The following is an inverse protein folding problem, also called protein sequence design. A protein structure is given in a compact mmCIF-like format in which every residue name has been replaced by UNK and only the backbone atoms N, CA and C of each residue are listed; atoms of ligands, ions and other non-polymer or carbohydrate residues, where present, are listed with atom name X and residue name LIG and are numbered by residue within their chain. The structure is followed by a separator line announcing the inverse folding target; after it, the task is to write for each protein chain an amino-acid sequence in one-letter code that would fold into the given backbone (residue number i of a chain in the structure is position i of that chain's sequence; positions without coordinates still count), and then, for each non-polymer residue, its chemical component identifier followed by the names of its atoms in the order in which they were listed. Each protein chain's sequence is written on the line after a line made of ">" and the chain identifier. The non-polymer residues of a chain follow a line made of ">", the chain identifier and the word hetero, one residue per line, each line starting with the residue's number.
data_IF_993819891445
#
_entry.id   IF_993819891445
#
_cell.length_a   1.000
_cell.length_b   1.000
_cell.length_c   1.000
_cell.angle_alpha   90.00
_cell.angle_beta   90.00
_cell.angle_gamma   90.00
#
_symmetry.space_group_name_H-M   'P 1'
#
loop_
_entity.id
_entity.type
_entity.pdbx_description
1 polymer ?
#
# COMPACT_ATOMS: atom_id res chain seq x y z
N UNK A 1 -6.45 11.69 -9.92
CA UNK A 1 -7.60 12.44 -8.91
C UNK A 1 -6.87 13.54 -8.25
N UNK A 2 -7.75 14.79 -8.01
CA UNK A 2 -7.53 16.33 -7.54
C UNK A 2 -8.31 16.50 -6.62
N UNK A 3 -7.81 16.41 -5.40
CA UNK A 3 -8.07 16.56 -4.44
C UNK A 3 -8.84 17.89 -3.66
N UNK A 4 -9.59 18.39 -3.51
CA UNK A 4 -10.29 19.59 -3.16
C UNK A 4 -9.62 20.37 -2.00
N UNK A 5 -9.56 21.17 -1.39
CA UNK A 5 -8.63 22.39 -0.85
C UNK A 5 -9.33 21.75 0.50
N UNK A 6 -10.76 21.78 0.53
CA UNK A 6 -11.06 20.78 2.12
C UNK A 6 -10.49 19.58 2.29
N UNK A 7 -10.39 18.62 1.48
CA UNK A 7 -9.27 17.52 1.53
C UNK A 7 -8.07 17.47 1.95
N UNK A 8 -7.20 18.70 1.64
CA UNK A 8 -5.78 19.39 1.49
C UNK A 8 -5.92 19.36 3.19
N UNK A 9 -6.79 20.24 3.14
CA UNK A 9 -7.15 20.99 4.88
C UNK A 9 -7.18 20.19 5.81
N UNK A 10 -8.18 19.07 5.71
CA UNK A 10 -8.02 17.80 6.30
C UNK A 10 -7.13 16.47 6.70
N UNK A 11 -6.20 16.80 5.65
CA UNK A 11 -5.11 16.28 5.37
C UNK A 11 -4.13 16.95 6.24
N UNK A 12 -4.17 17.83 6.38
CA UNK A 12 -2.99 18.89 7.17
C UNK A 12 -3.22 18.70 8.74
N UNK A 13 -4.99 18.84 8.65
CA UNK A 13 -5.28 18.63 10.09
C UNK A 13 -4.71 16.96 10.48
N UNK A 14 -5.55 16.75 10.14
CA UNK A 14 -5.77 14.97 10.10
C UNK A 14 -4.38 13.82 10.34
N UNK A 15 -3.56 13.95 8.97
CA UNK A 15 -2.38 13.14 9.42
C UNK A 15 -3.18 12.20 8.34
N UNK A 16 -4.46 12.06 7.85
CA UNK A 16 -4.63 11.31 6.46
C UNK A 16 -5.99 11.86 6.10
N UNK A 17 -6.16 10.95 4.83
CA UNK A 17 -7.64 11.26 4.29
C UNK A 17 -8.11 9.68 3.72
N UNK A 18 -9.21 9.71 3.76
CA UNK A 18 -10.20 8.47 3.33
C UNK A 18 -10.95 8.84 1.96
N UNK A 19 -10.33 8.03 0.57
CA UNK A 19 -11.22 8.11 -0.74
C UNK A 19 -12.08 6.97 -1.08
N UNK A 20 -12.92 7.12 -0.75
CA UNK A 20 -13.96 6.12 -1.16
C UNK A 20 -14.20 6.03 -2.88
N UNK A 21 -14.73 4.69 -3.28
CA UNK A 21 -15.03 4.22 -4.61
C UNK A 21 -13.89 4.40 -5.55
N UNK A 22 -12.47 5.16 -5.28
CA UNK A 22 -11.73 5.48 -5.92
C UNK A 22 -11.50 4.26 -7.19
N UNK A 23 -11.53 2.89 -6.96
CA UNK A 23 -11.79 1.90 -7.81
C UNK A 23 -13.13 1.43 -7.53
N UNK A 24 -13.38 0.65 -9.38
CA UNK A 24 -14.79 -0.34 -9.44
C UNK A 24 -14.62 -1.73 -8.97
N UNK A 25 -15.65 -2.50 -7.98
CA UNK A 25 -15.64 -3.57 -7.88
C UNK A 25 -14.94 -4.27 -9.26
N UNK A 26 -14.99 -4.08 -10.51
CA UNK A 26 -14.36 -4.74 -11.70
C UNK A 26 -13.13 -4.60 -11.08
N UNK A 27 -12.59 -3.43 -11.16
CA UNK A 27 -11.28 -2.73 -11.31
C UNK A 27 -10.13 -3.35 -9.93
N UNK A 28 -11.17 -3.59 -9.03
CA UNK A 28 -10.48 -4.65 -7.39
C UNK A 28 -10.67 -6.17 -8.15
N UNK A 29 -11.16 -6.49 -8.52
CA UNK A 29 -11.45 -7.87 -8.52
C UNK A 29 -10.44 -8.12 -9.67
N UNK A 30 -9.81 -7.23 -10.34
CA UNK A 30 -8.45 -7.75 -11.53
C UNK A 30 -7.57 -7.71 -10.54
N UNK A 31 -7.41 -6.79 -9.68
CA UNK A 31 -6.35 -7.39 -8.70
C UNK A 31 -6.11 -8.31 -8.04
N UNK A 32 -7.83 -8.80 -7.18
CA UNK A 32 -7.73 -9.64 -6.50
C UNK A 32 -7.41 -11.20 -6.88
N UNK A 33 -7.89 -11.23 -8.41
CA UNK A 33 -7.50 -12.38 -9.19
C UNK A 33 -6.05 -12.44 -9.19
N UNK A 34 -5.08 -11.67 -9.39
CA UNK A 34 -3.62 -12.39 -9.29
C UNK A 34 -3.09 -12.36 -7.70
N UNK A 35 -3.63 -12.17 -6.85
CA UNK A 35 -3.06 -11.98 -5.65
C UNK A 35 -3.01 -13.60 -4.88
N UNK A 36 -3.30 -14.96 -5.53
CA UNK A 36 -3.27 -15.75 -5.23
C UNK A 36 -2.52 -16.46 -5.98
N UNK A 37 -2.10 -16.36 -6.86
CA UNK A 37 -0.81 -16.61 -7.99
C UNK A 37 0.33 -15.73 -7.38
N UNK A 38 0.05 -14.71 -7.31
CA UNK A 38 1.49 -13.97 -6.23
C UNK A 38 1.94 -14.85 -4.92
N UNK A 39 1.08 -15.02 -3.91
CA UNK A 39 1.47 -15.52 -2.74
C UNK A 39 1.96 -17.02 -3.11
N UNK A 40 1.48 -17.52 -3.97
CA UNK A 40 2.05 -18.74 -4.42
C UNK A 40 3.55 -18.65 -5.21
N UNK A 41 4.18 -17.58 -4.86
CA UNK A 41 5.50 -17.84 -5.88
C UNK A 41 6.26 -17.89 -4.87
N UNK A 42 7.48 -18.73 -4.94
CA UNK A 42 8.71 -19.17 -4.03
C UNK A 42 9.61 -17.66 -3.93
N UNK A 43 9.92 -17.04 -3.38
CA UNK A 43 10.83 -15.83 -3.89
C UNK A 43 11.00 -15.52 -2.35
N UNK A 44 11.90 -14.02 -1.89
CA UNK A 44 12.47 -13.66 -1.28
C UNK A 44 11.44 -12.80 -0.83
N UNK A 45 11.01 -12.21 -1.94
CA UNK A 45 9.70 -10.92 -2.10
C UNK A 45 9.02 -11.63 -1.04
N UNK A 46 8.53 -12.49 -0.90
CA UNK A 46 6.88 -13.35 -0.29
C UNK A 46 7.39 -13.42 1.09
N UNK A 47 7.34 -12.69 1.60
CA UNK A 47 7.62 -13.17 3.55
C UNK A 47 6.06 -13.80 4.02
N UNK A 48 6.65 -15.52 4.28
CA UNK A 48 5.37 -15.82 4.91
C UNK A 48 5.58 -16.29 6.58
N UNK A 49 4.93 -16.86 7.27
CA UNK A 49 4.99 -17.06 8.54
C UNK A 49 6.01 -18.13 8.87
N UNK A 50 6.03 -17.98 10.36
CA UNK A 50 6.96 -19.00 10.95
C UNK A 50 6.62 -20.40 10.64
N UNK A 51 5.48 -21.03 9.84
CA UNK A 51 5.41 -22.17 9.17
C UNK A 51 6.28 -22.22 8.06
N UNK A 52 6.56 -21.44 7.74
CA UNK A 52 7.04 -21.74 6.36
C UNK A 52 6.28 -21.89 4.98
N UNK A 53 5.16 -21.65 5.57
CA UNK A 53 4.33 -22.34 4.48
C UNK A 53 3.26 -20.68 3.76
N UNK A 54 2.46 -20.21 5.29
CA UNK A 54 1.45 -19.25 5.12
C UNK A 54 2.03 -17.86 4.76
N UNK A 55 1.86 -17.56 3.51
CA UNK A 55 2.04 -16.30 2.94
C UNK A 55 1.36 -15.10 4.13
N UNK A 56 2.32 -13.73 4.69
CA UNK A 56 2.38 -12.91 5.14
C UNK A 56 2.11 -11.80 4.53
N UNK A 57 3.49 -11.55 3.60
CA UNK A 57 3.23 -9.92 3.21
C UNK A 57 3.96 -10.50 1.61
N UNK A 58 3.61 -9.76 0.16
CA UNK A 58 4.51 -9.75 -1.02
C UNK A 58 4.51 -8.30 -0.89
N UNK A 59 5.77 -8.21 -0.84
CA UNK A 59 6.80 -7.00 -1.28
C UNK A 59 6.99 -6.91 -2.81
N UNK A 60 7.49 -5.66 -3.07
CA UNK A 60 7.35 -5.12 -4.72
C UNK A 60 7.06 -5.95 -5.85
N UNK A 61 5.45 -6.36 -5.40
CA UNK A 61 4.99 -6.99 -6.37
C UNK A 61 4.24 -6.71 -7.81
N UNK A 62 4.67 -4.86 -8.07
CA UNK A 62 4.63 -4.50 -9.22
C UNK A 62 5.82 -4.26 -9.91
N UNK A 63 6.90 -5.48 -9.81
CA UNK A 63 7.87 -5.91 -10.52
C UNK A 63 7.49 -7.46 -10.98
N UNK A 64 6.24 -8.36 -10.67
CA UNK A 64 6.28 -9.45 -11.30
C UNK A 64 4.73 -9.84 -11.42
N UNK A 65 3.94 -8.65 -11.27
CA UNK A 65 2.47 -8.83 -11.12
C UNK A 65 2.24 -7.14 -12.28
N UNK A 66 1.61 -7.91 -13.48
CA UNK A 66 1.53 -6.62 -14.27
C UNK A 66 -0.10 -5.83 -13.81
N UNK A 67 -1.01 -6.43 -13.03
CA UNK A 67 -1.90 -5.74 -12.65
C UNK A 67 -1.80 -4.35 -11.20
N UNK A 68 -0.62 -5.23 -10.33
CA UNK A 68 -0.01 -4.29 -9.39
C UNK A 68 0.87 -3.64 -10.13
N UNK A 69 1.63 -4.05 -11.07
CA UNK A 69 2.67 -2.90 -12.08
C UNK A 69 1.62 -1.78 -12.34
N UNK A 70 0.78 -1.57 -13.14
CA UNK A 70 -0.47 -0.47 -13.67
C UNK A 70 -1.08 -0.11 -12.53
N UNK A 71 -1.07 -0.48 -11.19
CA UNK A 71 -2.00 0.15 -9.77
C UNK A 71 -0.67 0.67 -9.79
N UNK A 72 0.59 0.28 -9.59
CA UNK A 72 1.79 1.14 -8.69
C UNK A 72 2.04 2.78 -9.23
N UNK A 73 1.48 2.64 -10.79
CA UNK A 73 1.70 4.19 -11.77
C UNK A 73 0.24 4.53 -11.78
N UNK A 74 -1.19 4.50 -11.56
CA UNK A 74 -2.40 4.41 -11.41
C UNK A 74 -2.60 5.94 -11.17
N UNK A 75 -2.69 7.21 -11.73
CA UNK A 75 -2.98 8.28 -11.90
C UNK A 75 -4.28 8.76 -10.47
N UNK A 76 -4.69 7.88 -10.65
CA UNK A 76 -5.90 7.98 -9.25
C UNK A 76 -5.33 7.81 -7.72
N UNK A 77 -3.98 7.13 -7.78
CA UNK A 77 -2.80 7.17 -6.46
C UNK A 77 -2.10 8.45 -6.64
N UNK A 78 -0.94 8.51 -7.33
CA UNK A 78 0.00 9.33 -7.57
C UNK A 78 -0.54 10.79 -7.45
N UNK A 79 -1.43 11.05 -8.31
CA UNK A 79 -1.82 12.33 -8.42
C UNK A 79 -2.30 13.38 -6.96
N UNK A 80 -2.71 12.33 -6.12
CA UNK A 80 -2.88 12.88 -5.01
C UNK A 80 -1.54 13.22 -3.87
N UNK A 81 -1.06 12.30 -4.00
CA UNK A 81 0.21 12.84 -3.42
C UNK A 81 1.10 13.43 -4.03
N UNK A 82 1.56 13.53 -5.29
CA UNK A 82 2.01 15.10 -5.69
C UNK A 82 1.51 15.94 -5.61
N UNK A 83 0.54 16.38 -5.19
CA UNK A 83 -0.37 17.48 -4.74
C UNK A 83 -0.11 17.76 -3.13
N UNK A 84 -0.03 16.99 -2.57
CA UNK A 84 0.15 16.75 -1.29
C UNK A 84 2.02 17.25 -0.61
N UNK A 85 2.80 16.35 -1.34
CA UNK A 85 4.38 16.42 -1.45
C UNK A 85 4.56 17.71 -2.21
N UNK A 86 3.80 18.37 -3.03
CA UNK A 86 4.38 19.48 -3.99
C UNK A 86 5.99 19.03 -4.77
N UNK A 87 5.63 18.07 -5.62
CA UNK A 87 6.66 17.41 -6.37
C UNK A 87 6.53 16.05 -7.23
N UNK A 88 7.49 15.63 -8.14
CA UNK A 88 7.56 14.26 -9.06
C UNK A 88 7.53 13.31 -7.05
N UNK A 89 7.34 12.16 -7.42
CA UNK A 89 6.82 10.84 -6.31
C UNK A 89 7.93 9.76 -6.96
N UNK A 90 8.31 9.11 -6.27
CA UNK A 90 8.70 7.42 -6.61
C UNK A 90 8.10 6.45 -5.11
N UNK A 91 8.25 4.96 -5.70
CA UNK A 91 8.29 4.21 -4.65
C UNK A 91 9.24 4.02 -4.00
N UNK A 92 8.75 4.17 -2.50
CA UNK A 92 9.67 3.75 -1.50
C UNK A 92 9.86 2.29 -1.37
N UNK A 93 8.48 1.89 -0.87
CA UNK A 93 8.22 0.64 -0.97
C UNK A 93 7.09 0.03 -1.12
N UNK A 94 6.82 -0.93 -0.93
CA UNK A 94 5.19 -1.68 -2.23
C UNK A 94 5.33 -2.88 -1.35
N UNK A 95 4.19 -2.75 -1.10
CA UNK A 95 3.64 -4.12 0.27
C UNK A 95 1.78 -4.53 -0.25
N UNK A 96 1.88 -6.00 -0.15
CA UNK A 96 0.24 -6.63 -0.10
C UNK A 96 0.63 -7.27 1.16
N UNK A 97 -0.44 -7.17 1.88
CA UNK A 97 -0.39 -7.62 3.14
C UNK A 97 -1.35 -8.49 2.99
N UNK A 98 -1.36 -9.79 3.15
CA UNK A 98 -2.72 -10.95 3.16
C UNK A 98 -2.52 -10.94 4.76
N UNK A 99 -3.84 -10.54 5.39
CA UNK A 99 -4.36 -10.58 7.24
C UNK A 99 -5.36 -12.32 6.43
N UNK A 100 -4.31 -13.06 6.56
CA UNK A 100 -4.74 -14.61 7.09
C UNK A 100 -6.35 -14.36 7.97
N UNK A 101 -7.35 -14.72 7.56
CA UNK A 101 -8.58 -14.90 8.37
C UNK A 101 -7.78 -15.87 9.38
N UNK A 102 -8.27 -15.48 10.85
CA UNK A 102 -8.17 -16.08 12.21
C UNK A 102 -6.62 -16.87 12.87
N UNK A 103 -5.48 -16.49 11.69
CA UNK A 103 -4.38 -16.21 12.55
C UNK A 103 -2.99 -14.39 12.11
N UNK A 104 -3.97 -13.74 11.65
CA UNK A 104 -3.36 -12.79 11.70
C UNK A 104 -2.54 -11.94 12.83
N UNK A 105 -1.17 -11.93 13.36
CA UNK A 105 -0.78 -11.27 14.04
C UNK A 105 -0.87 -9.75 14.13
N UNK A 106 -1.19 -9.32 15.51
CA UNK A 106 -0.78 -8.26 15.15
C UNK A 106 -0.25 -6.85 15.18
N UNK A 107 -0.52 -6.21 13.78
CA UNK A 107 0.29 -5.17 13.40
C UNK A 107 1.04 -4.14 14.75
N UNK A 108 1.74 -3.49 15.71
CA UNK A 108 2.02 -3.44 16.70
C UNK A 108 1.80 -1.70 16.15
N UNK A 109 1.45 -0.72 17.29
CA UNK A 109 1.39 0.43 17.26
C UNK A 109 3.14 1.26 16.56
N UNK A 110 3.18 1.78 15.37
CA UNK A 110 4.41 2.06 15.20
C UNK A 110 4.46 3.50 14.13
N UNK A 111 5.54 4.13 14.11
CA UNK A 111 5.45 4.59 13.19
C UNK A 111 6.35 4.77 11.79
N UNK A 112 5.95 4.94 10.83
CA UNK A 112 7.19 3.86 9.91
C UNK A 112 8.28 4.99 9.69
N UNK A 113 8.26 6.25 9.58
CA UNK A 113 9.67 7.48 9.12
C UNK A 113 10.63 6.85 10.19
N UNK A 114 10.24 6.67 11.27
CA UNK A 114 11.19 6.47 12.18
C UNK A 114 12.01 4.97 12.00
N UNK A 115 11.67 4.24 11.60
CA UNK A 115 12.14 3.04 10.85
C UNK A 115 13.27 3.40 9.59
N UNK A 116 12.44 3.89 8.70
CA UNK A 116 13.00 4.39 6.81
C UNK A 116 14.38 5.20 7.79
N UNK A 117 14.08 5.88 8.45
CA UNK A 117 15.36 6.71 8.85
C UNK A 117 16.48 6.57 9.24
N UNK A 118 16.30 5.62 10.76
CA UNK A 118 17.12 4.63 10.80
C UNK A 118 17.91 3.60 10.11
N UNK A 119 17.07 3.30 9.24
CA UNK A 119 17.39 1.76 8.67
C UNK A 119 17.60 2.09 7.42
N UNK A 120 16.99 2.79 6.46
CA UNK A 120 16.90 2.77 4.96
C UNK A 120 17.83 4.87 4.75
N UNK A 121 18.36 5.23 6.08
CA UNK A 121 18.85 6.18 5.95
C UNK A 121 17.78 7.51 5.37
N UNK A 122 16.62 7.47 5.04
CA UNK A 122 15.40 8.10 4.93
C UNK A 122 15.83 10.01 5.89
N UNK A 123 16.24 11.21 5.00
CA UNK A 123 16.91 11.98 5.52
C UNK A 123 15.61 12.99 6.00
N UNK A 124 14.08 13.12 5.46
CA UNK A 124 13.30 13.96 6.53
C UNK A 124 11.94 12.87 5.42
N UNK A 125 10.91 13.15 6.72
CA UNK A 125 9.16 12.53 6.60
C UNK A 125 8.65 13.08 5.22
N UNK A 126 9.34 13.29 4.07
CA UNK A 126 8.70 13.67 2.66
C UNK A 126 8.23 12.60 2.11
N UNK A 127 7.81 11.65 2.86
CA UNK A 127 6.99 10.20 2.13
C UNK A 127 5.46 10.09 2.77
N UNK A 128 4.18 9.54 1.90
CA UNK A 128 3.41 9.26 2.14
C UNK A 128 3.03 7.41 1.93
N UNK A 129 2.11 6.96 2.84
CA UNK A 129 1.63 6.02 2.51
C UNK A 129 0.41 6.22 2.11
N UNK A 130 0.04 5.06 0.87
CA UNK A 130 -1.24 4.64 0.73
C UNK A 130 -1.90 3.12 0.94
N UNK A 131 -3.16 3.18 1.43
CA UNK A 131 -3.65 2.33 1.69
C UNK A 131 -4.83 2.07 0.35
N UNK A 132 -4.73 0.78 0.03
CA UNK A 132 -5.41 0.66 -1.12
C UNK A 132 -6.12 -0.91 -0.23
N UNK A 133 -7.97 -0.81 0.46
CA UNK A 133 -8.02 -1.91 0.50
C UNK A 133 -8.83 -2.48 -0.63
N UNK A 134 -8.31 -3.99 -0.61
CA UNK A 134 -8.79 -5.11 -1.93
C UNK A 134 -10.18 -6.16 -0.99
N UNK A 135 -10.59 -5.67 0.12
CA UNK A 135 -11.21 -6.49 0.70
C UNK A 135 -12.51 -5.25 1.19
N UNK A 136 -13.54 -5.51 1.95
CA UNK A 136 -14.30 -4.64 2.10
C UNK A 136 -13.77 -4.84 3.71
N UNK A 137 -13.40 -3.43 4.74
CA UNK A 137 -13.18 -3.02 5.83
C UNK A 137 -13.81 -2.91 6.56
N UNK A 138 -14.21 -4.10 7.99
CA UNK A 138 -15.20 -3.62 8.82
C UNK A 138 -14.69 -2.99 10.44
N UNK A 139 -15.39 -2.42 11.31
CA UNK A 139 -15.33 -2.01 12.24
C UNK A 139 -15.35 -3.08 12.96
#
# INVERSE_FOLDING_TARGET
>A
VQLTNAQLEEFERGGWLFLENLFSAEEVAVLMSDVPRIFALRREEVVREKDGETPRTAFAAQYYSEPFQRLSRHPRLIEPVRQILDGEVYIHQFKINAKAAFDGDVWQWHQDYGTWSRDDGMPEARALNIALFLEDVTT
#
